data_IF_836042212059
#
_entry.id   IF_836042212059
#
_cell.length_a   1.000
_cell.length_b   1.000
_cell.length_c   1.000
_cell.angle_alpha   90.00
_cell.angle_beta   90.00
_cell.angle_gamma   90.00
#
_symmetry.space_group_name_H-M   'P 1'
#
loop_
_entity.id
_entity.type
_entity.pdbx_description
1 polymer ?
#
# COMPACT_ATOMS: atom_id res chain seq x y z
N UNK A 1 -11.35 28.06 20.32
CA UNK A 1 -11.41 26.75 19.26
C UNK A 1 -10.04 26.37 18.07
N UNK A 2 -9.51 26.12 18.33
CA UNK A 2 -8.54 25.67 17.74
C UNK A 2 -8.51 25.37 16.38
N UNK A 3 -7.55 25.25 15.27
CA UNK A 3 -8.55 25.10 14.22
C UNK A 3 -7.88 23.40 13.95
N UNK A 4 -8.61 22.82 13.04
CA UNK A 4 -8.25 21.24 13.16
C UNK A 4 -6.95 20.80 12.42
N UNK A 5 -6.23 20.29 13.61
CA UNK A 5 -4.92 19.78 12.62
C UNK A 5 -5.34 18.91 11.44
N UNK A 6 -4.98 19.49 10.34
CA UNK A 6 -4.59 18.29 9.22
C UNK A 6 -3.95 17.25 9.26
N UNK A 7 -4.28 16.52 9.05
CA UNK A 7 -3.08 15.33 9.28
C UNK A 7 -2.14 15.50 7.54
N UNK A 8 -0.90 15.30 7.30
CA UNK A 8 -0.33 15.27 6.47
C UNK A 8 -0.81 14.59 5.45
N UNK A 9 -1.22 15.17 3.99
CA UNK A 9 -1.85 13.89 3.04
C UNK A 9 -0.27 14.13 1.91
N UNK A 10 -0.30 13.23 1.24
CA UNK A 10 0.11 13.37 -0.43
C UNK A 10 -1.11 12.90 -1.26
N UNK A 11 -0.81 14.14 -2.33
CA UNK A 11 -1.51 13.60 -3.37
C UNK A 11 -0.49 12.54 -4.40
N UNK A 12 -1.43 11.50 -5.19
CA UNK A 12 -1.39 10.24 -5.45
C UNK A 12 -2.56 10.45 -7.11
N UNK A 13 -1.60 10.66 -8.11
CA UNK A 13 -2.20 10.06 -9.29
C UNK A 13 -2.46 8.37 -9.64
N UNK A 14 -3.31 7.80 -9.76
CA UNK A 14 -3.47 6.47 -10.21
C UNK A 14 -4.38 6.32 -11.52
N UNK A 15 -3.53 5.07 -12.12
CA UNK A 15 -4.05 5.09 -13.41
C UNK A 15 -4.46 3.60 -13.49
N UNK A 16 -5.49 3.61 -14.48
CA UNK A 16 -5.98 1.95 -15.02
C UNK A 16 -5.68 2.03 -16.48
N UNK A 17 -4.84 0.87 -17.40
CA UNK A 17 -5.09 0.83 -18.75
C UNK A 17 -5.06 -0.64 -19.05
N UNK A 18 -5.56 -1.29 -19.76
CA UNK A 18 -5.36 -2.38 -20.40
C UNK A 18 -4.47 -2.17 -22.09
N UNK A 19 -3.12 -2.93 -21.92
CA UNK A 19 -2.38 -2.58 -22.59
C UNK A 19 -2.92 -3.62 -24.56
N UNK A 20 -3.67 -4.56 -24.13
CA UNK A 20 -3.97 -5.45 -24.94
C UNK A 20 -3.20 -6.74 -25.05
N UNK A 21 -1.45 -6.47 -24.55
CA UNK A 21 -0.37 -6.96 -24.69
C UNK A 21 0.57 -6.36 -25.98
N UNK A 22 0.34 -5.35 -26.36
CA UNK A 22 1.25 -4.43 -26.64
C UNK A 22 2.17 -3.67 -26.30
N UNK A 23 3.53 -3.03 -27.32
CA UNK A 23 4.61 -2.53 -26.30
C UNK A 23 5.45 -2.10 -27.25
N UNK A 24 4.91 -0.80 -27.33
CA UNK A 24 5.38 0.04 -28.37
C UNK A 24 5.87 1.27 -27.94
N UNK A 25 6.38 2.20 -28.86
CA UNK A 25 6.79 3.76 -28.24
C UNK A 25 5.65 4.68 -28.15
N UNK A 26 4.25 4.15 -28.91
CA UNK A 26 2.92 4.75 -28.56
C UNK A 26 2.25 4.68 -27.53
N UNK A 27 2.50 3.57 -26.88
CA UNK A 27 2.25 3.14 -25.74
C UNK A 27 2.85 3.64 -24.58
N UNK A 28 4.09 3.77 -24.43
CA UNK A 28 5.09 4.46 -23.78
C UNK A 28 4.35 6.16 -23.58
N UNK A 29 4.19 6.67 -24.56
CA UNK A 29 3.68 7.95 -24.50
C UNK A 29 2.75 8.12 -24.28
N UNK A 30 1.51 7.13 -24.18
CA UNK A 30 0.43 7.04 -23.26
C UNK A 30 0.56 6.49 -21.59
N UNK A 31 1.43 5.78 -21.53
CA UNK A 31 1.72 6.36 -19.87
C UNK A 31 2.52 7.82 -19.31
N UNK A 32 3.10 8.05 -20.53
CA UNK A 32 3.83 9.16 -20.01
C UNK A 32 2.82 10.35 -19.96
N UNK A 33 1.40 10.27 -20.76
CA UNK A 33 0.74 11.39 -20.71
C UNK A 33 0.04 11.17 -19.67
N UNK A 34 -0.06 9.64 -19.19
CA UNK A 34 -1.28 9.56 -17.57
C UNK A 34 -0.58 10.05 -16.46
N UNK A 35 0.62 10.02 -16.49
CA UNK A 35 1.79 10.95 -15.61
C UNK A 35 1.12 10.15 -13.94
N UNK A 36 1.00 9.06 -13.76
CA UNK A 36 0.45 8.02 -13.15
C UNK A 36 1.55 8.02 -12.35
N UNK A 37 1.14 8.48 -10.63
CA UNK A 37 2.35 7.96 -9.17
C UNK A 37 2.19 6.50 -9.49
N UNK A 38 0.95 5.71 -9.40
CA UNK A 38 0.48 4.13 -9.35
C UNK A 38 -0.17 3.75 -10.91
N UNK A 39 0.15 2.92 -11.36
CA UNK A 39 -0.18 2.22 -12.67
C UNK A 39 -0.91 1.06 -12.11
N UNK A 40 -2.23 0.95 -12.68
CA UNK A 40 -2.66 -0.58 -11.98
C UNK A 40 -3.36 -1.18 -13.47
N UNK A 41 -2.52 -1.90 -14.31
CA UNK A 41 -2.19 -2.02 -15.75
C UNK A 41 -2.97 -3.48 -15.92
N UNK A 42 -3.54 -4.03 -16.85
CA UNK A 42 -3.71 -5.34 -17.65
C UNK A 42 -3.36 -5.74 -18.87
N UNK A 43 -3.48 -6.97 -19.14
CA UNK A 43 -2.87 -7.50 -20.64
C UNK A 43 -1.51 -7.10 -20.83
N UNK A 44 -0.31 -7.02 -19.68
CA UNK A 44 0.95 -6.57 -19.84
C UNK A 44 1.86 -7.39 -20.71
N UNK A 45 3.05 -6.86 -21.12
CA UNK A 45 3.78 -7.71 -21.90
C UNK A 45 4.36 -8.21 -20.79
N UNK A 46 5.32 -8.98 -20.54
CA UNK A 46 6.14 -9.67 -19.68
C UNK A 46 7.66 -8.56 -19.74
N UNK A 47 8.16 -8.25 -20.55
CA UNK A 47 9.03 -7.17 -21.36
C UNK A 47 8.62 -6.07 -20.63
N UNK A 48 7.74 -5.18 -20.54
CA UNK A 48 7.40 -3.87 -20.65
C UNK A 48 8.34 -3.43 -19.65
N UNK A 49 8.69 -2.37 -19.60
CA UNK A 49 9.67 -1.80 -18.80
C UNK A 49 9.40 -0.08 -18.83
N UNK A 50 9.10 0.44 -17.27
CA UNK A 50 8.58 1.47 -17.61
C UNK A 50 9.89 2.83 -17.00
N UNK A 51 10.06 3.63 -17.38
CA UNK A 51 11.51 4.41 -17.65
C UNK A 51 11.51 4.82 -15.89
N UNK A 52 10.03 5.08 -15.04
CA UNK A 52 10.39 5.70 -13.96
C UNK A 52 9.84 5.04 -12.66
N UNK A 53 9.18 3.47 -13.15
CA UNK A 53 8.70 2.87 -12.38
C UNK A 53 8.92 1.62 -11.85
N UNK A 54 8.82 1.10 -11.04
CA UNK A 54 8.92 -0.50 -10.41
C UNK A 54 7.89 -1.40 -10.97
N UNK A 55 8.25 -2.28 -11.99
CA UNK A 55 6.91 -3.02 -12.04
C UNK A 55 6.79 -4.39 -11.23
N UNK A 56 5.39 -4.84 -10.66
CA UNK A 56 5.37 -5.76 -10.13
C UNK A 56 3.97 -7.06 -11.06
N UNK A 57 4.76 -7.62 -11.72
CA UNK A 57 3.45 -8.31 -12.69
C UNK A 57 2.90 -9.53 -12.18
N UNK A 58 1.61 -9.86 -12.36
CA UNK A 58 1.16 -11.29 -12.47
C UNK A 58 1.88 -12.73 -12.61
N UNK A 59 2.09 -13.60 -11.39
CA UNK A 59 3.09 -14.62 -11.25
C UNK A 59 2.35 -15.26 -12.54
N UNK A 60 1.17 -15.80 -12.95
CA UNK A 60 0.67 -16.94 -13.19
C UNK A 60 0.49 -15.99 -15.23
N UNK A 61 0.86 -16.85 -15.63
CA UNK A 61 1.19 -16.86 -17.63
C UNK A 61 -0.31 -16.84 -17.88
N UNK A 62 -0.06 -15.40 -18.85
CA UNK A 62 -1.54 -15.48 -19.87
C UNK A 62 -0.83 -15.79 -21.44
N UNK A 63 -1.78 -15.96 -22.38
CA UNK A 63 -1.21 -16.74 -23.28
C UNK A 63 -0.02 -15.81 -24.17
N UNK A 64 0.46 -16.12 -25.32
CA UNK A 64 1.77 -15.15 -25.59
C UNK A 64 2.33 -14.36 -25.21
N UNK A 65 3.40 -14.94 -24.17
CA UNK A 65 4.06 -14.03 -23.10
C UNK A 65 3.71 -12.87 -22.46
N UNK A 66 2.65 -12.72 -22.26
CA UNK A 66 1.75 -11.83 -21.45
C UNK A 66 1.57 -12.17 -20.04
N UNK A 67 1.12 -11.19 -19.30
CA UNK A 67 0.94 -11.47 -17.86
C UNK A 67 -0.29 -10.75 -17.71
N UNK A 68 -1.42 -11.27 -16.89
CA UNK A 68 -2.77 -10.63 -16.83
C UNK A 68 -2.79 -9.12 -16.29
N UNK A 69 -2.28 -9.22 -15.26
CA UNK A 69 -1.57 -7.72 -14.58
C UNK A 69 -1.12 -7.53 -14.15
N UNK A 70 -0.61 -5.74 -14.32
CA UNK A 70 0.71 -5.70 -12.96
C UNK A 70 -0.22 -4.53 -12.34
N UNK A 71 0.89 -4.24 -11.36
CA UNK A 71 0.93 -2.95 -10.31
C UNK A 71 2.29 -2.27 -10.49
N UNK A 72 2.62 -1.22 -10.61
CA UNK A 72 3.70 -0.26 -10.98
C UNK A 72 3.41 0.97 -10.30
N UNK A 73 4.65 1.24 -9.35
CA UNK A 73 4.58 2.76 -8.84
C UNK A 73 6.05 3.23 -9.21
N UNK A 74 5.83 4.90 -9.26
CA UNK A 74 7.44 5.70 -9.18
C UNK A 74 8.41 5.51 -8.11
N UNK A 75 7.35 5.31 -6.97
CA UNK A 75 8.46 5.27 -5.74
C UNK A 75 9.57 3.89 -5.79
N UNK A 76 10.69 3.81 -5.13
CA UNK A 76 12.05 3.05 -5.02
C UNK A 76 10.95 1.84 -3.93
N UNK A 77 10.10 1.83 -3.61
CA UNK A 77 9.36 0.83 -2.59
C UNK A 77 8.30 0.37 -2.89
N UNK A 78 8.47 -0.41 -4.02
CA UNK A 78 6.85 -1.50 -4.71
C UNK A 78 7.09 -2.95 -3.97
N UNK A 79 6.85 -3.40 -2.71
CA UNK A 79 6.91 -4.56 -2.27
C UNK A 79 5.90 -6.07 -3.04
N UNK A 80 6.39 -6.76 -3.98
CA UNK A 80 5.42 -7.80 -4.40
C UNK A 80 4.50 -8.68 -2.75
N UNK A 81 3.32 -8.68 -3.30
CA UNK A 81 2.55 -9.88 -2.51
C UNK A 81 2.12 -10.89 -3.03
N UNK A 82 1.49 -12.15 -2.74
CA UNK A 82 0.70 -12.99 -3.38
C UNK A 82 0.07 -13.17 -4.07
N UNK A 83 -0.52 -12.64 -5.82
CA UNK A 83 -1.60 -12.70 -6.24
C UNK A 83 -3.07 -13.16 -5.45
N UNK A 84 -4.17 -12.61 -5.37
CA UNK A 84 -5.26 -12.97 -4.56
C UNK A 84 -5.79 -14.21 -5.74
N UNK A 85 -5.99 -13.95 -6.95
CA UNK A 85 -6.19 -14.72 -7.97
C UNK A 85 -5.06 -14.60 -9.36
N UNK A 86 -5.38 -15.92 -10.35
CA UNK A 86 -4.25 -16.11 -11.42
C UNK A 86 -4.06 -15.06 -12.54
N UNK A 87 -5.12 -13.95 -12.05
CA UNK A 87 -5.67 -13.03 -13.63
C UNK A 87 -4.79 -11.84 -12.42
N UNK A 88 -4.75 -11.53 -11.23
CA UNK A 88 -4.34 -10.02 -10.79
C UNK A 88 -2.82 -10.17 -10.18
N UNK A 89 -2.37 -8.88 -10.46
CA UNK A 89 -1.20 -8.62 -9.69
C UNK A 89 -1.52 -7.89 -7.82
N UNK A 90 -0.69 -8.15 -7.20
CA UNK A 90 -0.84 -7.72 -6.03
C UNK A 90 0.76 -7.09 -5.22
N UNK A 91 0.51 -5.87 -4.54
CA UNK A 91 1.67 -4.98 -3.97
C UNK A 91 1.18 -4.58 -3.22
N UNK A 92 2.07 -4.03 -2.12
CA UNK A 92 2.31 -2.93 -1.29
C UNK A 92 3.40 -1.69 -2.04
N UNK A 93 2.47 -0.45 -1.91
CA UNK A 93 3.25 0.19 -2.76
C UNK A 93 3.19 1.54 -1.19
N UNK A 94 4.24 2.19 -1.43
CA UNK A 94 4.54 3.06 0.19
C UNK A 94 4.12 4.16 0.11
N UNK A 95 3.76 5.03 1.07
CA UNK A 95 2.55 6.00 0.85
C UNK A 95 1.28 5.86 0.96
N UNK A 96 0.92 4.45 -0.27
CA UNK A 96 -0.64 4.26 -0.35
C UNK A 96 -1.30 3.19 0.07
N UNK A 97 -0.30 1.95 0.76
CA UNK A 97 -0.93 0.66 0.75
C UNK A 97 -1.01 -0.56 0.05
N UNK A 98 -1.95 -1.57 0.56
CA UNK A 98 -1.61 -2.70 -0.17
C UNK A 98 -2.64 -2.23 -1.79
N UNK A 99 -2.05 -2.26 -2.84
CA UNK A 99 -2.79 -2.63 -4.10
C UNK A 99 -2.71 -3.40 -5.19
N UNK A 100 -3.79 -3.77 -5.93
CA UNK A 100 -4.40 -5.12 -6.45
C UNK A 100 -4.57 -4.76 -7.77
N UNK A 101 -4.37 -4.79 -8.81
CA UNK A 101 -4.50 -5.25 -9.97
C UNK A 101 -5.06 -6.15 -10.41
N UNK A 102 -6.33 -6.10 -11.53
CA UNK A 102 -6.93 -7.40 -11.31
C UNK A 102 -7.22 -7.08 -13.22
N UNK A 103 -8.03 -8.48 -13.90
CA UNK A 103 -8.36 -8.56 -15.06
C UNK A 103 -10.09 -10.00 -14.48
N UNK A 104 -11.09 -9.28 -14.40
CA UNK A 104 -12.50 -9.95 -13.95
C UNK A 104 -13.04 -10.70 -15.26
N UNK A 105 -13.67 -11.78 -15.34
CA UNK A 105 -14.27 -12.43 -16.27
C UNK A 105 -15.19 -12.04 -17.41
N UNK A 106 -15.20 -11.59 -18.33
CA UNK A 106 -15.72 -11.36 -19.69
C UNK A 106 -16.53 -12.45 -20.06
N UNK A 107 -18.05 -12.02 -20.82
CA UNK A 107 -18.92 -13.44 -21.38
C UNK A 107 -18.07 -14.45 -22.22
N UNK A 108 -17.29 -14.26 -23.09
CA UNK A 108 -16.06 -15.08 -23.83
C UNK A 108 -14.93 -15.64 -23.36
N UNK A 109 -14.44 -15.20 -21.85
CA UNK A 109 -13.60 -16.22 -21.12
C UNK A 109 -12.85 -17.29 -21.13
N UNK A 110 -14.06 -18.73 -21.65
CA UNK A 110 -13.98 -20.06 -21.68
C UNK A 110 -13.70 -19.96 -19.70
N UNK A 111 -13.65 -21.54 -19.87
CA UNK A 111 -13.75 -22.66 -18.77
C UNK A 111 -12.02 -22.66 -18.16
N UNK A 112 -11.03 -22.48 -19.06
CA UNK A 112 -9.50 -22.48 -18.66
C UNK A 112 -9.30 -21.34 -17.85
N UNK A 113 -7.93 -21.89 -16.98
CA UNK A 113 -7.57 -21.19 -15.66
C UNK A 113 -7.03 -19.86 -16.21
N UNK A 114 -7.35 -18.83 -15.43
CA UNK A 114 -7.60 -19.12 -14.21
C UNK A 114 -8.64 -18.76 -13.66
N UNK A 115 -10.26 -18.87 -14.41
CA UNK A 115 -11.64 -19.05 -14.28
C UNK A 115 -12.22 -20.00 -13.50
N UNK A 116 -12.70 -19.98 -12.29
CA UNK A 116 -13.15 -20.95 -11.55
C UNK A 116 -14.79 -20.84 -11.51
N UNK A 117 -15.65 -21.75 -11.99
CA UNK A 117 -17.32 -21.98 -11.87
C UNK A 117 -17.51 -21.89 -13.47
N UNK A 118 -18.99 -22.33 -13.58
CA UNK A 118 -19.51 -22.65 -15.20
C UNK A 118 -20.36 -21.69 -15.36
N UNK A 119 -20.58 -20.49 -14.86
CA UNK A 119 -20.78 -19.18 -15.28
C UNK A 119 -20.16 -18.03 -15.48
N UNK A 120 -20.23 -17.12 -16.17
CA UNK A 120 -19.29 -15.84 -16.07
C UNK A 120 -19.74 -15.30 -14.53
N UNK A 121 -21.00 -15.37 -13.98
CA UNK A 121 -21.89 -14.55 -12.81
C UNK A 121 -20.63 -15.66 -11.62
N UNK A 122 -20.45 -16.69 -11.76
CA UNK A 122 -19.84 -17.63 -11.47
C UNK A 122 -18.27 -17.49 -10.86
N UNK A 123 -17.70 -17.63 -12.00
CA UNK A 123 -16.50 -16.58 -12.34
C UNK A 123 -15.71 -15.39 -11.82
N UNK A 124 -16.89 -14.57 -11.98
CA UNK A 124 -16.80 -13.41 -11.48
C UNK A 124 -16.39 -13.20 -9.73
N UNK A 125 -17.51 -14.10 -9.47
CA UNK A 125 -17.85 -14.29 -8.21
C UNK A 125 -16.61 -14.93 -7.05
N UNK A 126 -16.01 -15.77 -8.04
CA UNK A 126 -15.01 -16.60 -7.56
C UNK A 126 -13.81 -15.45 -7.61
N UNK A 127 -13.65 -14.94 -8.77
CA UNK A 127 -12.52 -14.03 -8.78
C UNK A 127 -12.19 -12.75 -7.82
N UNK A 128 -13.32 -12.26 -7.47
CA UNK A 128 -14.12 -11.20 -6.82
C UNK A 128 -13.72 -11.28 -5.36
N UNK A 129 -14.27 -12.39 -4.95
CA UNK A 129 -14.25 -13.05 -3.55
C UNK A 129 -12.53 -13.47 -3.05
N UNK A 130 -12.20 -13.67 -4.47
CA UNK A 130 -10.58 -13.97 -3.63
C UNK A 130 -9.67 -12.49 -3.50
N UNK A 131 -10.22 -11.44 -4.53
CA UNK A 131 -9.74 -9.89 -4.09
C UNK A 131 -10.06 -9.48 -2.91
N UNK A 132 -11.26 -9.54 -2.56
CA UNK A 132 -12.18 -9.19 -1.50
C UNK A 132 -11.23 -9.82 -0.01
N UNK A 133 -11.12 -11.56 -0.08
CA UNK A 133 -10.15 -11.75 0.87
C UNK A 133 -9.14 -11.02 1.44
N UNK A 134 -8.00 -10.86 0.11
CA UNK A 134 -7.40 -10.62 0.26
C UNK A 134 -6.98 -9.00 0.99
N UNK A 135 -8.30 -7.76 0.42
CA UNK A 135 -8.57 -6.62 1.56
C UNK A 135 -7.42 -5.34 0.70
N UNK A 136 -7.33 -5.51 -0.32
CA UNK A 136 -6.71 -4.39 -0.93
C UNK A 136 -6.99 -3.23 -0.99
N UNK A 137 -6.09 -2.03 -0.21
CA UNK A 137 -6.36 -0.56 0.06
C UNK A 137 -7.16 -0.07 -1.29
N UNK A 138 -6.56 -0.21 -2.03
CA UNK A 138 -7.13 0.06 -3.66
C UNK A 138 -6.80 -0.98 -4.30
N UNK A 139 -8.08 -0.91 -5.32
CA UNK A 139 -8.45 -2.21 -6.23
C UNK A 139 -8.65 -1.15 -7.87
N UNK A 140 -7.81 -2.05 -9.02
CA UNK A 140 -8.52 -1.52 -9.99
C UNK A 140 -7.76 -2.37 -11.22
N UNK A 141 -7.96 -2.14 -12.74
CA UNK A 141 -7.90 -2.76 -13.37
C UNK A 141 -9.06 -3.07 -14.60
N UNK A 142 -9.21 -4.18 -15.41
CA UNK A 142 -10.16 -4.57 -16.32
C UNK A 142 -10.84 -4.98 -15.56
N UNK A 143 -12.38 -4.48 -14.85
CA UNK A 143 -13.40 -5.47 -14.23
C UNK A 143 -14.53 -6.00 -15.57
N UNK A 144 -14.25 -6.11 -16.52
CA UNK A 144 -15.24 -6.70 -17.64
C UNK A 144 -16.73 -6.38 -17.48
N UNK A 145 -17.13 -5.28 -16.36
CA UNK A 145 -18.70 -5.17 -16.12
C UNK A 145 -18.42 -3.36 -15.51
N UNK A 146 -19.49 -2.56 -16.36
CA UNK A 146 -19.39 -1.17 -15.97
C UNK A 146 -20.37 -1.31 -14.98
N UNK A 147 -20.05 -0.70 -13.89
CA UNK A 147 -20.96 -0.17 -13.02
C UNK A 147 -22.24 0.99 -13.08
N UNK A 148 -22.34 1.09 -14.39
CA UNK A 148 -23.37 2.41 -14.02
C UNK A 148 -23.68 1.89 -15.60
N UNK A 149 -25.02 2.50 -15.81
CA UNK A 149 -25.84 2.28 -17.22
C UNK A 149 -25.71 1.08 -17.69
N UNK A 150 -26.20 0.76 -18.99
CA UNK A 150 -26.01 -0.59 -20.07
C UNK A 150 -24.52 -1.70 -19.73
N UNK A 151 -24.71 -2.50 -19.84
CA UNK A 151 -23.51 -3.24 -19.84
C UNK A 151 -23.66 -4.24 -20.84
N UNK A 152 -22.62 -4.95 -21.64
CA UNK A 152 -22.33 -5.94 -22.79
C UNK A 152 -20.88 -6.48 -22.22
N UNK A 153 -20.11 -6.48 -21.81
CA UNK A 153 -18.44 -7.35 -21.61
C UNK A 153 -19.36 -8.44 -20.85
N UNK A 154 -19.88 -8.01 -19.33
CA UNK A 154 -20.26 -8.37 -18.04
C UNK A 154 -21.62 -9.28 -17.95
N UNK A 155 -21.58 -9.64 -16.41
CA UNK A 155 -23.02 -10.02 -15.99
C UNK A 155 -23.92 -9.05 -15.40
N UNK A 156 -25.06 -9.04 -15.23
CA UNK A 156 -25.52 -8.32 -14.35
C UNK A 156 -25.43 -9.03 -12.41
N UNK A 157 -25.51 -10.42 -12.54
CA UNK A 157 -24.84 -10.76 -11.01
C UNK A 157 -23.92 -10.53 -11.02
N UNK A 158 -22.41 -10.54 -11.45
CA UNK A 158 -21.27 -10.40 -12.11
C UNK A 158 -21.11 -8.72 -11.16
N UNK A 159 -21.48 -8.09 -11.79
CA UNK A 159 -21.60 -6.49 -11.45
C UNK A 159 -22.48 -6.08 -10.24
N UNK A 160 -23.40 -6.77 -9.71
CA UNK A 160 -23.85 -7.04 -8.65
C UNK A 160 -22.75 -7.34 -7.39
N UNK A 161 -22.42 -8.52 -7.71
CA UNK A 161 -21.43 -8.45 -6.74
C UNK A 161 -20.07 -8.46 -6.75
N UNK A 162 -19.72 -7.42 -7.98
CA UNK A 162 -18.64 -6.17 -8.07
C UNK A 162 -18.72 -5.10 -7.03
N UNK A 163 -20.45 -4.67 -6.87
CA UNK A 163 -20.35 -3.77 -5.90
C UNK A 163 -20.58 -4.04 -4.09
N UNK A 164 -20.68 -5.11 -4.62
CA UNK A 164 -21.02 -5.81 -2.81
C UNK A 164 -19.79 -5.52 -2.17
N UNK A 165 -18.36 -6.12 -3.21
CA UNK A 165 -17.39 -6.34 -2.78
C UNK A 165 -16.73 -4.91 -2.59
N UNK A 166 -16.69 -3.78 -3.53
CA UNK A 166 -15.88 -2.27 -3.16
C UNK A 166 -16.88 -1.66 -1.93
N UNK A 167 -18.32 -2.06 -1.88
CA UNK A 167 -18.91 -1.51 -0.36
C UNK A 167 -18.13 -2.23 0.98
N UNK A 168 -17.65 -3.86 0.66
CA UNK A 168 -17.26 -4.10 2.33
C UNK A 168 -15.67 -4.08 2.02
N UNK A 169 -14.69 -3.80 0.91
CA UNK A 169 -13.74 -2.64 1.39
C UNK A 169 -13.75 -1.20 1.72
N UNK A 170 -14.78 -0.74 1.65
CA UNK A 170 -15.33 0.68 1.92
C UNK A 170 -14.30 1.59 0.74
N UNK A 171 -14.41 1.07 -0.44
CA UNK A 171 -13.70 1.74 -1.72
C UNK A 171 -15.02 2.00 -2.54
N UNK A 172 -15.08 3.47 -3.18
CA UNK A 172 -15.46 4.47 -3.93
C UNK A 172 -14.80 3.76 -5.71
N UNK A 173 -15.73 3.75 -6.49
CA UNK A 173 -14.91 3.67 -8.01
C UNK A 173 -15.36 5.27 -8.96
N UNK A 174 -14.47 6.24 -8.83
CA UNK A 174 -14.68 7.74 -9.62
C UNK A 174 -14.79 7.21 -10.99
N UNK A 175 -14.77 6.52 -11.50
CA UNK A 175 -14.42 6.14 -12.98
C UNK A 175 -15.22 5.26 -13.15
N UNK A 176 -16.42 4.96 -12.51
CA UNK A 176 -17.25 3.92 -12.57
C UNK A 176 -18.92 5.04 -14.04
N UNK A 177 -18.70 6.42 -13.34
CA UNK A 177 -19.75 6.97 -14.46
C UNK A 177 -18.77 7.42 -15.51
N UNK A 178 -17.02 7.67 -15.80
CA UNK A 178 -16.48 7.94 -16.77
C UNK A 178 -17.19 7.19 -18.02
N UNK A 179 -16.93 7.71 -19.16
CA UNK A 179 -17.87 7.28 -20.44
C UNK A 179 -16.50 5.96 -21.10
N UNK A 180 -16.96 4.68 -21.49
CA UNK A 180 -16.49 4.18 -21.95
C UNK A 180 -15.73 4.88 -24.22
N UNK A 181 -15.39 3.94 -24.85
CA UNK A 181 -14.84 4.61 -25.97
C UNK A 181 -15.92 4.11 -27.23
N UNK A 182 -17.11 3.72 -26.39
CA UNK A 182 -18.21 3.33 -27.41
C UNK A 182 -19.37 3.84 -26.87
N UNK A 183 -20.26 4.93 -27.84
CA UNK A 183 -21.28 5.39 -27.51
C UNK A 183 -21.94 5.17 -26.74
N UNK A 184 -22.76 5.64 -25.64
CA UNK A 184 -23.70 5.23 -24.34
C UNK A 184 -23.05 4.56 -23.72
N UNK A 185 -21.87 4.15 -23.32
CA UNK A 185 -21.51 3.39 -22.43
C UNK A 185 -20.83 3.54 -21.30
N UNK A 186 -20.61 2.87 -20.31
CA UNK A 186 -19.64 3.76 -19.13
C UNK A 186 -18.30 2.49 -18.90
N UNK A 187 -17.65 2.99 -18.72
CA UNK A 187 -16.22 2.72 -18.30
C UNK A 187 -16.10 0.87 -17.65
N UNK A 188 -15.56 -0.16 -18.14
CA UNK A 188 -15.68 -1.43 -17.74
C UNK A 188 -14.04 -1.42 -17.03
N UNK A 189 -13.47 -0.21 -16.98
CA UNK A 189 -11.95 -0.13 -16.74
C UNK A 189 -11.82 0.70 -15.47
N UNK A 190 -11.46 0.05 -14.19
CA UNK A 190 -11.76 0.78 -12.99
C UNK A 190 -10.62 1.19 -12.04
N UNK A 191 -11.11 1.83 -11.17
CA UNK A 191 -9.81 2.22 -9.68
C UNK A 191 -11.19 2.56 -8.60
N UNK A 192 -10.54 2.00 -7.59
CA UNK A 192 -11.45 1.76 -6.21
C UNK A 192 -10.48 2.18 -5.50
N UNK A 193 -10.67 3.40 -4.71
CA UNK A 193 -9.85 3.89 -3.79
C UNK A 193 -11.18 4.29 -2.81
N UNK A 194 -10.19 4.02 -1.41
CA UNK A 194 -10.87 4.19 -0.20
C UNK A 194 -11.83 5.24 -0.38
N UNK A 195 -12.96 4.97 0.82
CA UNK A 195 -14.20 6.18 0.77
C UNK A 195 -13.55 7.27 1.62
N UNK A 196 -12.44 6.94 2.58
CA UNK A 196 -12.25 7.93 3.22
C UNK A 196 -11.15 9.26 2.91
N UNK A 197 -10.74 8.64 1.60
CA UNK A 197 -9.19 9.32 0.85
C UNK A 197 -10.51 10.63 0.27
N UNK A 198 -9.36 11.76 0.46
CA UNK A 198 -10.01 12.99 -0.63
C UNK A 198 -9.81 12.93 -1.83
N UNK A 199 -10.83 13.05 -2.90
CA UNK A 199 -10.47 12.98 -4.22
C UNK A 199 -11.01 14.15 -5.00
N UNK A 200 -9.40 13.98 -5.61
CA UNK A 200 -9.69 15.41 -6.66
C UNK A 200 -10.81 14.89 -8.19
N UNK A 201 -9.59 15.29 -9.37
CA UNK A 201 -10.44 14.66 -10.66
C UNK A 201 -10.38 13.10 -10.90
N UNK A 202 -11.05 12.98 -11.72
CA UNK A 202 -10.95 11.24 -12.08
C UNK A 202 -11.33 11.81 -13.68
N UNK A 203 -10.39 10.89 -14.36
CA UNK A 203 -10.71 11.28 -16.27
C UNK A 203 -10.13 10.27 -16.85
N UNK A 204 -10.86 10.15 -18.37
CA UNK A 204 -10.83 9.19 -19.37
C UNK A 204 -9.41 9.84 -20.03
N UNK A 205 -8.52 9.04 -20.83
CA UNK A 205 -7.33 9.56 -21.68
C UNK A 205 -7.87 8.15 -22.66
N UNK A 206 -8.32 8.95 -23.90
CA UNK A 206 -8.45 8.39 -24.98
C UNK A 206 -6.97 7.58 -25.93
N UNK A 207 -7.26 6.17 -25.73
CA UNK A 207 -6.46 5.20 -26.38
C UNK A 207 -5.76 5.30 -27.61
N UNK A 208 -5.94 6.55 -28.24
CA UNK A 208 -5.74 6.84 -29.99
C UNK A 208 -4.26 7.44 -30.04
N UNK A 209 -3.26 7.41 -30.83
CA UNK A 209 -1.97 8.41 -31.40
C UNK A 209 -2.39 8.27 -32.77
N UNK A 210 -1.72 9.41 -33.13
CA UNK A 210 -1.78 9.98 -34.73
C UNK A 210 -2.95 9.16 -35.17
N UNK A 211 -4.19 9.93 -34.82
CA UNK A 211 -5.66 9.22 -35.46
C UNK A 211 -6.14 7.92 -35.47
N UNK A 212 -5.29 6.67 -34.68
CA UNK A 212 -5.18 5.87 -34.80
C UNK A 212 -5.20 5.10 -33.42
N UNK A 213 -6.55 3.95 -33.03
CA UNK A 213 -6.70 3.69 -32.02
C UNK A 213 -5.38 2.41 -31.43
N UNK A 214 -4.89 2.57 -30.20
CA UNK A 214 -3.59 2.09 -30.28
C UNK A 214 -4.16 1.26 -28.99
N UNK A 215 -5.15 1.04 -28.08
CA UNK A 215 -5.88 0.13 -27.33
C UNK A 215 -7.43 0.21 -27.84
N UNK A 216 -8.24 -1.23 -27.52
CA UNK A 216 -9.58 -1.01 -27.14
C UNK A 216 -10.18 -0.36 -26.25
N UNK A 217 -8.97 -0.42 -25.17
CA UNK A 217 -9.85 0.26 -23.57
C UNK A 217 -8.68 1.82 -23.89
N UNK A 218 -9.43 2.72 -23.36
CA UNK A 218 -8.87 3.77 -22.99
C UNK A 218 -8.56 3.60 -21.60
N UNK A 219 -7.15 4.49 -21.51
CA UNK A 219 -6.69 4.80 -19.91
C UNK A 219 -8.14 5.70 -19.33
N UNK A 220 -7.92 5.49 -17.98
CA UNK A 220 -8.40 6.02 -16.88
C UNK A 220 -7.49 6.47 -15.54
N UNK A 221 -7.67 8.16 -15.22
CA UNK A 221 -7.17 8.14 -13.95
C UNK A 221 -7.86 8.90 -12.91
N UNK A 222 -7.22 8.77 -11.55
CA UNK A 222 -7.88 8.92 -10.50
C UNK A 222 -7.10 9.96 -9.52
N UNK A 223 -7.34 11.06 -9.31
CA UNK A 223 -6.66 12.01 -8.43
C UNK A 223 -7.11 11.96 -6.99
N UNK A 224 -6.19 11.54 -6.15
CA UNK A 224 -6.68 11.12 -4.67
C UNK A 224 -5.79 12.16 -3.71
N UNK A 225 -5.60 12.49 -2.45
CA UNK A 225 -4.80 12.82 -1.43
C UNK A 225 -5.03 11.67 -0.88
N UNK A 226 -3.91 10.89 -0.12
CA UNK A 226 -3.85 9.58 0.33
C UNK A 226 -3.44 10.82 1.85
N UNK A 227 -3.79 9.86 3.06
CA UNK A 227 -3.36 10.54 4.25
C UNK A 227 -2.00 10.01 4.20
N UNK A 228 -1.24 10.61 4.83
CA UNK A 228 0.22 9.93 5.31
C UNK A 228 -0.08 9.48 6.84
N UNK A 229 0.67 8.83 7.51
CA UNK A 229 0.82 8.34 8.77
C UNK A 229 1.36 9.90 9.48
N UNK A 230 0.36 10.38 10.15
CA UNK A 230 1.12 11.65 11.26
C UNK A 230 2.81 11.33 11.76
N UNK A 231 3.78 11.58 11.54
CA UNK A 231 5.01 11.48 12.06
C UNK A 231 4.87 11.81 13.45
N UNK A 232 3.33 12.75 14.18
CA UNK A 232 3.37 13.46 15.53
C UNK A 232 2.42 13.28 16.12
N UNK A 233 1.21 13.23 15.93
CA UNK A 233 0.17 13.17 16.63
C UNK A 233 -0.45 11.54 17.37
N UNK A 234 -0.49 11.59 18.32
CA UNK A 234 -1.08 10.41 18.87
C UNK A 234 -2.58 10.10 18.58
N UNK A 235 -3.17 8.98 19.16
CA UNK A 235 -4.32 8.72 19.50
C UNK A 235 -4.90 8.35 17.84
N UNK A 236 -5.08 6.83 17.39
CA UNK A 236 -5.89 6.27 17.49
C UNK A 236 -5.99 4.47 17.77
N UNK A 237 -7.05 4.21 18.77
CA UNK A 237 -7.48 2.90 19.00
C UNK A 237 -8.11 2.49 18.09
N UNK A 238 -8.02 1.08 17.74
CA UNK A 238 -8.46 0.38 17.19
C UNK A 238 -8.72 -0.54 15.53
N UNK A 239 -8.20 -1.67 15.84
CA UNK A 239 -8.16 -2.40 14.40
C UNK A 239 -7.09 -3.38 14.38
N UNK A 240 -6.92 -4.47 14.79
CA UNK A 240 -5.83 -5.46 14.60
C UNK A 240 -5.93 -5.95 13.14
N UNK A 241 -4.63 -6.48 12.54
CA UNK A 241 -4.51 -7.47 11.53
C UNK A 241 -3.34 -8.53 11.98
N UNK A 242 -3.30 -9.16 12.48
CA UNK A 242 -2.47 -10.46 12.83
C UNK A 242 -1.41 -9.87 13.42
N UNK A 243 -0.79 -11.46 14.22
CA UNK A 243 0.47 -11.44 15.13
C UNK A 243 1.82 -10.59 14.38
N UNK A 244 2.22 -9.79 14.42
CA UNK A 244 3.66 -9.32 13.81
C UNK A 244 4.55 -9.54 14.64
N UNK A 245 4.98 -10.75 14.38
CA UNK A 245 6.25 -11.45 15.32
C UNK A 245 7.17 -10.59 15.98
N UNK A 246 7.32 -9.85 17.17
CA UNK A 246 8.38 -9.37 17.74
C UNK A 246 8.31 -10.82 18.59
N UNK A 247 10.28 -9.90 19.02
CA UNK A 247 10.81 -11.14 20.57
C UNK A 247 9.55 -10.86 21.75
N UNK A 248 8.80 -11.66 21.83
CA UNK A 248 8.12 -11.42 23.32
C UNK A 248 8.89 -11.41 24.53
N UNK A 249 10.11 -12.11 24.58
CA UNK A 249 10.83 -12.37 26.26
C UNK A 249 12.07 -10.83 25.91
N UNK A 250 12.53 -10.84 24.57
CA UNK A 250 13.18 -8.82 25.32
C UNK A 250 12.03 -8.22 25.52
N UNK A 251 10.83 -8.16 24.75
CA UNK A 251 9.79 -7.15 25.40
C UNK A 251 9.75 -6.91 26.84
N UNK A 252 9.01 -8.42 27.42
CA UNK A 252 9.02 -8.82 28.67
C UNK A 252 10.36 -8.01 29.58
N UNK A 253 11.64 -8.05 29.00
CA UNK A 253 12.38 -7.68 29.68
C UNK A 253 12.78 -6.05 29.44
N UNK A 254 12.11 -5.68 28.45
CA UNK A 254 11.86 -4.18 28.21
C UNK A 254 11.12 -3.37 29.22
N UNK A 255 9.84 -4.21 29.69
CA UNK A 255 8.77 -3.68 30.37
C UNK A 255 9.37 -3.85 31.73
N UNK A 256 9.70 -5.20 32.30
CA UNK A 256 10.50 -5.10 33.74
C UNK A 256 11.85 -3.62 33.91
N UNK A 257 12.61 -3.83 33.03
CA UNK A 257 13.19 -2.42 33.22
C UNK A 257 12.61 -0.80 33.61
N UNK A 258 11.94 -0.55 32.82
CA UNK A 258 10.63 0.18 32.59
C UNK A 258 9.85 0.52 34.00
N UNK A 259 9.63 -0.92 34.70
CA UNK A 259 8.32 -0.83 35.91
C UNK A 259 9.47 -0.96 37.01
N UNK A 260 10.65 -1.27 36.83
CA UNK A 260 11.50 -1.90 38.15
C UNK A 260 12.31 -0.54 39.10
N UNK A 261 12.62 0.55 37.55
CA UNK A 261 13.79 1.96 38.44
C UNK A 261 12.99 2.87 38.45
N UNK A 262 12.55 3.03 40.11
CA UNK A 262 12.58 4.24 40.83
C UNK A 262 13.19 5.12 40.75
N UNK A 263 14.72 5.06 40.33
CA UNK A 263 15.71 5.47 39.88
C UNK A 263 15.24 6.91 38.58
N UNK A 264 14.54 6.45 37.65
CA UNK A 264 14.86 6.46 36.06
C UNK A 264 13.42 7.33 35.83
N UNK A 265 12.87 8.41 36.46
CA UNK A 265 12.22 8.98 36.69
C UNK A 265 11.35 9.22 35.23
N UNK A 266 10.41 7.70 34.94
CA UNK A 266 9.68 7.81 33.97
C UNK A 266 8.52 8.05 34.65
N UNK A 267 7.83 8.79 34.11
CA UNK A 267 6.53 9.68 33.99
C UNK A 267 5.41 7.81 34.34
N UNK A 268 4.42 8.23 35.53
CA UNK A 268 3.51 6.98 35.75
C UNK A 268 2.86 6.21 34.81
N UNK A 269 2.55 6.80 33.89
CA UNK A 269 1.94 6.00 32.33
C UNK A 269 3.16 5.77 31.20
N UNK A 270 3.53 4.42 31.33
CA UNK A 270 4.10 3.97 29.97
C UNK A 270 2.60 3.06 29.23
N UNK A 271 2.70 3.52 27.91
CA UNK A 271 1.92 3.07 26.88
C UNK A 271 2.41 2.11 25.89
N UNK A 272 2.11 1.01 25.58
CA UNK A 272 2.70 0.19 24.53
C UNK A 272 1.93 0.09 23.13
N UNK A 273 2.04 -0.02 22.33
CA UNK A 273 1.88 0.54 21.20
C UNK A 273 2.80 -0.51 19.87
N UNK A 274 1.47 -1.23 18.85
CA UNK A 274 2.55 -1.82 17.75
C UNK A 274 3.09 -0.55 16.96
N UNK A 275 3.77 -0.64 16.15
CA UNK A 275 4.64 0.55 15.10
C UNK A 275 5.84 0.05 15.08
N UNK A 276 6.56 0.37 13.94
CA UNK A 276 7.70 0.24 13.09
C UNK A 276 8.10 -1.40 12.93
N UNK A 277 6.86 -2.27 12.79
CA UNK A 277 7.00 -3.55 12.64
C UNK A 277 7.28 -4.16 14.38
N UNK A 278 7.27 -3.59 14.95
CA UNK A 278 7.40 -4.38 16.41
C UNK A 278 6.46 -3.50 17.67
N UNK A 279 6.59 -3.51 18.89
CA UNK A 279 6.37 -3.55 19.78
C UNK A 279 7.10 -2.28 20.37
N UNK A 280 6.73 -0.79 20.69
CA UNK A 280 7.00 0.14 21.42
C UNK A 280 6.52 0.37 22.54
N UNK A 281 7.65 1.42 23.36
CA UNK A 281 6.94 2.29 24.74
C UNK A 281 6.91 3.41 24.49
N UNK A 282 5.58 4.06 25.17
CA UNK A 282 6.10 5.29 24.76
C UNK A 282 5.65 5.94 26.24
N UNK A 283 6.74 7.14 26.35
CA UNK A 283 6.40 7.87 27.95
C UNK A 283 6.33 9.35 27.45
N UNK A 284 4.88 9.81 27.57
CA UNK A 284 4.30 11.21 27.37
C UNK A 284 3.68 11.41 25.87
N UNK A 285 3.97 10.17 25.72
CA UNK A 285 3.16 9.51 24.10
C UNK A 285 4.10 9.89 23.30
N UNK A 286 5.61 10.12 23.65
CA UNK A 286 6.43 9.99 22.60
C UNK A 286 7.15 8.49 22.83
N UNK A 287 7.98 7.93 21.93
CA UNK A 287 8.02 6.31 21.67
C UNK A 287 10.03 6.87 22.32
N UNK A 288 9.96 6.11 23.43
CA UNK A 288 11.27 5.88 24.05
C UNK A 288 11.75 4.89 23.68
N UNK A 289 11.54 3.38 23.35
CA UNK A 289 12.06 2.00 22.82
C UNK A 289 10.94 1.23 22.01
N UNK A 290 11.82 0.58 20.98
CA UNK A 290 10.83 -0.33 20.10
C UNK A 290 11.63 -1.79 20.08
N UNK A 291 11.16 -2.69 20.43
CA UNK A 291 11.00 -3.69 19.83
C UNK A 291 11.08 -4.23 18.81
N UNK A 292 11.57 -4.52 18.44
CA UNK A 292 12.14 -4.62 16.17
C UNK A 292 11.26 -6.73 16.21
N UNK A 293 10.45 -6.18 15.44
CA UNK A 293 10.22 -7.67 14.75
C UNK A 293 11.47 -8.08 13.68
N UNK A 294 12.10 -6.80 13.32
CA UNK A 294 13.51 -7.89 12.77
C UNK A 294 14.56 -8.16 13.63
N UNK A 295 14.71 -7.85 14.96
CA UNK A 295 15.12 -8.05 15.99
C UNK A 295 16.21 -7.22 16.80
N UNK A 296 16.21 -6.96 18.15
CA UNK A 296 16.81 -5.61 19.08
C UNK A 296 15.88 -4.30 19.01
N UNK A 297 16.64 -3.68 19.34
CA UNK A 297 15.67 -2.16 19.87
C UNK A 297 15.73 -0.78 18.48
N UNK A 298 14.77 -0.49 18.82
CA UNK A 298 15.04 1.43 17.95
C UNK A 298 14.42 1.88 19.44
N UNK A 299 15.39 3.25 18.99
CA UNK A 299 15.91 3.98 19.57
C UNK A 299 15.86 5.50 19.46
N UNK A 300 14.84 6.51 20.06
CA UNK A 300 15.07 7.59 19.52
C UNK A 300 16.24 8.25 20.90
N UNK A 301 17.12 9.10 19.62
CA UNK A 301 18.23 9.28 20.50
C UNK A 301 18.26 10.97 20.41
N UNK A 302 19.09 11.57 21.37
CA UNK A 302 19.33 13.62 21.17
C UNK A 302 20.59 13.29 19.83
N UNK A 303 19.95 13.91 19.08
CA UNK A 303 20.59 14.64 18.13
C UNK A 303 22.04 14.61 18.28
N UNK A 304 22.76 15.37 19.14
CA UNK A 304 23.96 15.47 19.62
C UNK A 304 24.43 14.32 19.98
N UNK A 305 23.95 13.21 20.46
CA UNK A 305 24.22 12.28 20.64
C UNK A 305 24.59 10.88 19.75
N UNK A 306 23.85 10.70 19.05
CA UNK A 306 23.30 9.83 17.75
C UNK A 306 24.76 9.49 16.97
N UNK A 307 25.54 10.59 16.92
CA UNK A 307 27.31 10.36 16.02
C UNK A 307 28.16 9.38 16.98
N UNK A 308 27.63 9.48 18.31
CA UNK A 308 28.77 8.72 19.19
C UNK A 308 28.31 7.14 19.81
N UNK A 309 26.64 7.58 19.98
CA UNK A 309 26.00 6.27 19.62
C UNK A 309 26.44 4.70 18.37
N UNK A 310 26.22 5.80 17.25
CA UNK A 310 26.66 5.34 16.20
C UNK A 310 27.31 4.54 15.87
N UNK A 311 28.99 4.69 16.45
CA UNK A 311 30.37 4.60 16.48
C UNK A 311 30.22 2.84 17.50
N UNK A 312 29.58 2.87 18.39
CA UNK A 312 29.17 1.72 19.31
C UNK A 312 28.70 0.09 18.51
N UNK A 313 29.57 -0.99 18.49
CA UNK A 313 29.31 -1.96 17.84
C UNK A 313 28.14 -2.59 18.38
N UNK A 314 27.69 -2.72 17.06
CA UNK A 314 25.83 -3.16 16.94
C UNK A 314 24.77 -2.52 17.11
N UNK A 315 25.14 -1.19 16.83
CA UNK A 315 24.54 0.26 16.73
C UNK A 315 24.35 0.60 15.12
N UNK A 316 23.53 0.71 14.38
CA UNK A 316 23.19 1.03 13.44
C UNK A 316 22.44 2.35 13.24
N UNK A 317 22.22 3.17 11.78
CA UNK A 317 21.58 4.42 11.90
C UNK A 317 20.16 3.37 11.44
N UNK A 318 18.85 4.03 12.07
CA UNK A 318 17.39 3.62 11.58
C UNK A 318 17.60 4.39 9.96
N UNK A 319 17.35 3.33 9.21
CA UNK A 319 17.09 3.93 7.44
C UNK A 319 15.56 3.42 7.73
N UNK A 320 14.97 4.44 7.31
CA UNK A 320 13.51 4.44 6.18
C UNK A 320 13.33 4.95 4.96
N UNK A 321 12.99 3.72 4.32
CA UNK A 321 12.57 4.25 3.15
C UNK A 321 14.36 4.87 2.23
N UNK A 322 15.00 3.85 2.66
CA UNK A 322 16.34 4.36 1.83
C UNK A 322 17.58 5.48 2.49
N UNK A 323 16.67 6.32 3.33
CA UNK A 323 17.19 7.38 4.34
C UNK A 323 17.69 7.38 5.72
N UNK A 324 18.50 7.79 5.90
CA UNK A 324 19.09 7.24 7.62
C UNK A 324 18.13 8.32 8.62
N UNK A 325 17.44 8.42 9.17
CA UNK A 325 16.49 9.32 10.19
C UNK A 325 17.45 10.18 11.13
N UNK A 326 17.30 10.64 10.90
CA UNK A 326 18.62 11.70 12.24
C UNK A 326 17.94 11.52 13.42
N UNK A 327 18.62 11.37 14.65
CA UNK A 327 17.91 11.36 15.73
C UNK A 327 17.30 9.50 15.95
N UNK A 328 17.74 9.03 15.29
CA UNK A 328 17.26 7.75 15.37
C UNK A 328 18.05 6.05 15.08
N UNK A 329 17.92 5.29 16.05
CA UNK A 329 19.31 4.22 15.73
C UNK A 329 18.57 3.24 15.98
N UNK A 330 19.20 1.91 15.40
CA UNK A 330 18.93 0.17 16.00
C UNK A 330 19.82 -0.20 16.47
N UNK A 331 19.37 -0.98 17.27
CA UNK A 331 20.35 -1.72 18.14
C UNK A 331 20.39 -2.93 18.04
N UNK A 332 20.85 -3.80 17.51
CA UNK A 332 21.01 -5.10 16.98
C UNK A 332 20.63 -6.42 18.36
N UNK A 333 20.30 -7.49 18.29
CA UNK A 333 19.68 -8.15 19.30
C UNK A 333 21.01 -9.12 20.38
N UNK A 334 22.18 -8.67 19.57
CA UNK A 334 23.88 -8.86 20.47
C UNK A 334 24.10 -7.86 21.73
N UNK A 335 23.23 -6.64 20.78
CA UNK A 335 24.19 -5.73 21.93
C UNK A 335 22.81 -5.09 22.67
N UNK A 336 21.69 -5.92 23.01
CA UNK A 336 21.10 -5.91 23.70
C UNK A 336 20.59 -6.63 25.22
N UNK A 337 22.38 -7.76 25.18
CA UNK A 337 22.14 -8.16 26.32
C UNK A 337 22.29 -8.06 27.67
N UNK A 338 21.92 -8.72 28.50
CA UNK A 338 22.51 -7.72 30.11
C UNK A 338 22.11 -6.59 30.53
N UNK A 339 22.79 -6.10 30.97
CA UNK A 339 23.47 -5.11 31.61
C UNK A 339 22.85 -3.64 30.42
N UNK A 340 23.14 -4.24 29.07
CA UNK A 340 23.45 -3.02 27.76
C UNK A 340 21.46 -2.92 27.94
N UNK A 341 20.39 -3.67 28.06
CA UNK A 341 19.49 -3.45 27.69
C UNK A 341 18.83 -2.09 28.48
N UNK A 342 19.27 -2.42 29.44
CA UNK A 342 18.60 -1.40 30.79
C UNK A 342 19.50 0.60 29.84
N UNK A 343 21.13 0.27 29.54
CA UNK A 343 21.61 1.38 29.31
C UNK A 343 20.81 1.62 27.73
N UNK A 344 20.41 0.94 27.18
CA UNK A 344 19.56 1.40 26.36
C UNK A 344 18.05 1.88 26.56
N UNK A 345 17.31 1.31 27.25
CA UNK A 345 16.42 2.44 27.58
C UNK A 345 16.57 3.36 28.18
N UNK A 346 17.18 3.77 28.80
CA UNK A 346 17.86 5.14 29.31
C UNK A 346 18.14 6.09 28.13
N UNK A 347 18.85 5.40 27.25
CA UNK A 347 19.26 6.32 26.29
C UNK A 347 17.67 6.64 25.34
N UNK A 348 16.67 5.99 25.05
CA UNK A 348 15.49 6.06 24.96
C UNK A 348 14.67 7.31 25.29
N UNK A 349 14.65 7.37 26.73
CA UNK A 349 14.14 7.93 27.40
C UNK A 349 14.69 9.50 27.59
N UNK A 350 15.83 9.23 27.61
CA UNK A 350 16.71 10.46 27.87
C UNK A 350 16.09 11.06 26.27
N UNK A 351 16.23 10.80 25.02
CA UNK A 351 15.75 11.20 23.93
C UNK A 351 14.40 11.72 23.77
N UNK A 352 13.00 11.06 24.61
CA UNK A 352 12.09 11.75 25.21
C UNK A 352 12.14 12.96 25.97
N UNK A 353 13.24 13.03 26.66
CA UNK A 353 13.28 13.66 27.65
C UNK A 353 13.60 15.25 26.96
N UNK A 354 14.50 14.89 25.70
CA UNK A 354 15.42 16.22 25.34
C UNK A 354 14.41 16.98 24.09
N UNK A 355 12.74 16.05 24.29
CA UNK A 355 12.00 17.04 23.26
C UNK A 355 11.81 18.43 24.01
N UNK A 356 11.67 19.67 22.78
CA UNK A 356 10.90 20.50 23.66
C UNK A 356 9.58 20.35 24.44
N UNK A 357 9.29 20.82 25.45
CA UNK A 357 8.05 20.36 26.05
C UNK A 357 6.98 22.03 25.71
N UNK A 358 6.17 21.29 24.79
CA UNK A 358 5.16 22.38 24.21
C UNK A 358 4.88 23.60 25.86
#
# INVERSE_FOLDING_TARGET
MLPPLGGQTRDVRIGTWNLEGRWDERDRDLLREMDCDLLLLTEVRRGTRLDDHEVHLTAGDMAGGRAWAAVASRAADLEPRPDPHGASAMAVVDGVGTCCSSILPWRSCGTRAPWVGATTAERTAEAVASVEAAGPVVWGGDWNNALRGPDWSGSRSGRDRIREAVRRLGLVVPTSALPHHLPDLCSIDHIGVPEAWERGGAARIAAEREGRRISDHDAYVVEVAVPQPDLWSGTAERGHPGPMAYDVELADRVRDVLETTDELDVPSEVREKKMFGGLAFLVEDHMAVAVSGQGGLMLRVEPEQGAALLAEPGVEPMVMRGRAMGGWLRVTPEACEGEALRRWVEVGLAGVRALPGE
#
